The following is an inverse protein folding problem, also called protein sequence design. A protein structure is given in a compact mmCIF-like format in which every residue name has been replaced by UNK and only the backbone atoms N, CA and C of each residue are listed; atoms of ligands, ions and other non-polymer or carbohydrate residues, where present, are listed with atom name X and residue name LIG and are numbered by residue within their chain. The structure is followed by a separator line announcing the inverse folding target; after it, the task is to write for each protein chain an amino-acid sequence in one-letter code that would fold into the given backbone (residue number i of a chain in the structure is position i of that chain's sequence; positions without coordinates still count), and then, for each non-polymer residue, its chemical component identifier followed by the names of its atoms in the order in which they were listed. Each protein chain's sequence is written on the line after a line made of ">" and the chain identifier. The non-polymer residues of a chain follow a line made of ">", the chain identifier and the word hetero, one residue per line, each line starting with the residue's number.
data_IF_637743637724
#
_entry.id   IF_637743637724
#
_cell.length_a   1.000
_cell.length_b   1.000
_cell.length_c   1.000
_cell.angle_alpha   90.00
_cell.angle_beta   90.00
_cell.angle_gamma   90.00
#
_symmetry.space_group_name_H-M   'P 1'
#
loop_
_entity.id
_entity.type
_entity.pdbx_description
1 polymer ?
#
# COMPACT_ATOMS: atom_id res chain seq x y z
N UNK A 1 32.24 -29.74 -45.53
CA UNK A 1 32.51 -30.20 -43.77
C UNK A 1 31.29 -29.39 -43.64
N UNK A 2 30.64 -29.89 -42.06
CA UNK A 2 31.19 -30.63 -41.23
C UNK A 2 31.02 -29.70 -40.24
N UNK A 3 30.03 -30.23 -38.92
CA UNK A 3 28.88 -30.35 -38.67
C UNK A 3 28.33 -29.52 -37.37
N UNK A 4 27.08 -29.20 -37.24
CA UNK A 4 25.96 -30.21 -36.35
C UNK A 4 25.94 -29.02 -34.60
N UNK A 5 25.31 -28.67 -34.03
CA UNK A 5 24.27 -28.58 -33.30
C UNK A 5 23.73 -28.08 -32.13
N UNK A 6 22.86 -28.10 -31.34
CA UNK A 6 21.63 -28.50 -31.21
C UNK A 6 20.66 -27.13 -30.68
N UNK A 7 19.44 -27.13 -30.54
CA UNK A 7 18.03 -26.58 -29.82
C UNK A 7 17.47 -27.52 -30.28
N UNK A 8 16.73 -28.45 -28.92
CA UNK A 8 15.62 -28.85 -28.85
C UNK A 8 14.57 -27.94 -28.21
N UNK A 9 13.05 -27.84 -28.83
CA UNK A 9 12.18 -28.40 -29.16
C UNK A 9 11.13 -28.80 -28.39
N UNK A 10 10.19 -27.85 -28.66
CA UNK A 10 8.69 -27.87 -27.94
C UNK A 10 7.93 -27.83 -29.36
N UNK A 11 7.30 -29.16 -29.37
CA UNK A 11 6.50 -29.48 -30.01
C UNK A 11 4.47 -28.93 -30.68
N UNK A 12 4.75 -28.26 -31.31
CA UNK A 12 3.55 -27.69 -31.58
C UNK A 12 2.94 -28.73 -33.03
N UNK A 13 1.97 -29.65 -32.42
CA UNK A 13 0.93 -30.22 -33.55
C UNK A 13 -0.15 -29.22 -33.82
N UNK A 14 -0.11 -28.64 -35.03
CA UNK A 14 -1.11 -28.13 -35.92
C UNK A 14 -1.70 -29.13 -36.27
N UNK A 15 -3.22 -28.69 -35.89
CA UNK A 15 -4.22 -29.61 -36.91
C UNK A 15 -4.82 -28.30 -37.63
N UNK A 16 -5.24 -28.14 -39.27
CA UNK A 16 -5.70 -27.10 -39.81
C UNK A 16 -7.13 -27.76 -40.09
N UNK A 17 -8.59 -27.03 -39.86
CA UNK A 17 -9.50 -26.36 -40.92
C UNK A 17 -10.38 -27.59 -40.57
N UNK A 18 -11.57 -27.35 -40.34
CA UNK A 18 -12.59 -26.94 -41.15
C UNK A 18 -13.33 -25.92 -40.39
N UNK A 19 -14.30 -24.74 -40.97
CA UNK A 19 -15.18 -24.19 -41.51
C UNK A 19 -16.71 -24.69 -40.86
N UNK A 20 -17.07 -24.87 -40.01
CA UNK A 20 -18.75 -24.75 -40.30
C UNK A 20 -19.64 -23.77 -39.11
N UNK A 21 -20.55 -23.00 -39.73
CA UNK A 21 -21.40 -22.53 -39.26
C UNK A 21 -22.59 -23.20 -38.35
N UNK A 22 -22.68 -22.27 -36.73
CA UNK A 22 -23.64 -22.11 -36.62
C UNK A 22 -24.03 -21.14 -35.59
N UNK A 23 -24.50 -19.44 -35.96
CA UNK A 23 -24.78 -18.55 -35.30
C UNK A 23 -26.70 -19.48 -34.73
N UNK A 24 -27.08 -19.52 -33.30
CA UNK A 24 -28.29 -18.43 -33.13
C UNK A 24 -28.22 -17.25 -32.29
N UNK A 25 -29.24 -16.39 -32.85
CA UNK A 25 -29.97 -15.33 -32.45
C UNK A 25 -29.95 -14.91 -31.00
N UNK A 26 -29.77 -14.55 -29.99
CA UNK A 26 -30.33 -14.24 -29.28
C UNK A 26 -31.16 -12.89 -28.96
N UNK A 27 -32.45 -12.40 -29.23
CA UNK A 27 -33.02 -11.17 -28.47
C UNK A 27 -32.80 -10.71 -27.85
N UNK A 28 -32.10 -9.42 -27.78
CA UNK A 28 -31.84 -8.55 -26.59
C UNK A 28 -33.61 -7.82 -26.75
N UNK A 29 -34.29 -7.48 -25.71
CA UNK A 29 -35.29 -6.78 -25.32
C UNK A 29 -35.48 -7.31 -24.16
N UNK A 30 -36.00 -6.01 -22.95
CA UNK A 30 -36.36 -6.05 -21.87
C UNK A 30 -35.87 -6.53 -20.76
N UNK A 31 -35.20 -5.36 -19.79
CA UNK A 31 -35.46 -5.65 -18.51
C UNK A 31 -34.41 -4.27 -18.25
N UNK A 32 -35.53 -3.40 -17.89
CA UNK A 32 -35.17 -1.49 -17.36
C UNK A 32 -36.53 -0.75 -16.91
N UNK A 33 -37.29 -1.52 -16.61
CA UNK A 33 -38.31 -0.86 -15.31
C UNK A 33 -38.59 -1.70 -14.74
N UNK A 34 -38.55 -1.11 -13.32
CA UNK A 34 -39.35 -0.83 -12.15
C UNK A 34 -38.68 -0.32 -11.05
N UNK A 35 -39.51 1.56 -11.08
CA UNK A 35 -39.20 1.97 -9.89
C UNK A 35 -40.26 1.94 -8.83
N UNK A 36 -40.44 2.57 -7.89
CA UNK A 36 -41.39 2.44 -6.92
C UNK A 36 -41.81 1.32 -5.86
N UNK A 37 -41.39 1.42 -5.01
CA UNK A 37 -42.16 1.33 -3.80
C UNK A 37 -41.38 1.09 -2.63
N UNK A 38 -40.96 1.74 -1.82
CA UNK A 38 -41.29 1.37 0.05
C UNK A 38 -41.30 3.07 1.02
N UNK A 39 -42.37 3.02 1.32
CA UNK A 39 -42.83 3.73 2.15
C UNK A 39 -41.40 4.24 4.02
N UNK A 40 -41.37 5.36 4.49
CA UNK A 40 -40.96 5.44 5.70
C UNK A 40 -42.03 5.44 7.23
N UNK A 41 -41.83 4.64 8.15
CA UNK A 41 -42.63 4.92 9.68
C UNK A 41 -41.28 5.39 10.47
N UNK A 42 -42.05 6.33 11.41
CA UNK A 42 -41.44 6.80 12.00
C UNK A 42 -41.61 6.57 13.51
N UNK A 43 -41.11 7.14 14.44
CA UNK A 43 -41.16 6.93 16.05
C UNK A 43 -40.91 5.59 16.93
N UNK A 44 -40.25 5.93 18.29
CA UNK A 44 -40.00 6.26 19.10
C UNK A 44 -38.58 6.11 19.71
N UNK A 45 -37.64 6.36 20.44
CA UNK A 45 -37.71 7.24 21.81
C UNK A 45 -37.23 7.10 23.18
N UNK A 46 -36.49 6.80 23.30
CA UNK A 46 -36.36 6.38 24.69
C UNK A 46 -34.62 6.69 24.72
N UNK A 47 -34.06 7.77 26.21
CA UNK A 47 -33.17 7.62 26.87
C UNK A 47 -32.97 7.14 27.92
N UNK A 48 -32.12 6.89 29.09
CA UNK A 48 -31.83 7.61 29.94
C UNK A 48 -30.25 7.40 30.28
N UNK A 49 -30.24 9.13 31.04
CA UNK A 49 -29.20 9.04 32.33
C UNK A 49 -27.06 9.41 31.66
N UNK A 50 -27.28 10.62 32.19
CA UNK A 50 -25.68 10.83 32.36
C UNK A 50 -25.33 10.73 33.99
N UNK A 51 -23.83 10.16 34.28
CA UNK A 51 -23.60 10.22 35.53
C UNK A 51 -21.69 10.51 35.40
N UNK A 52 -21.72 11.75 36.37
CA UNK A 52 -20.59 12.71 36.21
C UNK A 52 -19.45 12.46 36.85
N UNK A 53 -18.66 12.37 36.75
CA UNK A 53 -17.52 12.68 37.52
C UNK A 53 -16.27 13.33 36.99
N UNK A 54 -16.20 14.63 37.76
CA UNK A 54 -15.10 15.66 37.38
C UNK A 54 -13.48 15.18 37.75
N UNK A 55 -13.07 15.41 36.51
CA UNK A 55 -11.56 15.54 36.79
C UNK A 55 -11.18 17.01 36.38
N UNK A 56 -10.40 18.05 37.22
CA UNK A 56 -10.24 19.33 37.15
C UNK A 56 -9.18 18.97 36.62
N UNK A 57 -8.81 20.11 35.50
CA UNK A 57 -7.56 19.76 34.68
C UNK A 57 -7.41 21.32 34.93
N UNK A 58 -5.92 21.56 35.53
CA UNK A 58 -5.45 23.31 35.92
C UNK A 58 -5.20 23.72 34.98
N UNK A 59 -5.80 25.49 34.55
CA UNK A 59 -5.28 26.46 33.46
C UNK A 59 -3.90 26.84 33.41
N UNK A 60 -3.18 26.25 32.00
CA UNK A 60 -2.50 27.11 32.04
C UNK A 60 -2.44 28.40 31.30
N UNK A 61 -3.41 29.04 31.51
CA UNK A 61 -3.49 30.30 30.74
C UNK A 61 -1.96 31.43 31.34
N UNK A 62 -0.90 31.05 30.41
CA UNK A 62 0.07 32.22 29.85
C UNK A 62 1.04 31.54 29.41
N UNK A 63 1.38 31.89 27.75
CA UNK A 63 2.18 31.84 27.14
C UNK A 63 2.19 31.99 25.85
N UNK A 64 1.56 32.81 25.07
CA UNK A 64 1.11 33.45 23.83
C UNK A 64 0.96 34.67 22.93
N UNK A 65 1.86 35.44 23.06
CA UNK A 65 1.29 37.18 22.75
C UNK A 65 3.09 37.09 21.46
N UNK A 66 2.89 36.60 20.59
CA UNK A 66 3.58 37.32 19.52
C UNK A 66 3.74 36.85 17.99
N UNK A 67 2.08 36.36 17.52
CA UNK A 67 2.30 36.21 16.31
C UNK A 67 1.93 37.73 15.46
N UNK A 68 3.08 38.09 14.48
CA UNK A 68 2.49 39.49 14.04
C UNK A 68 1.36 39.65 13.11
N UNK A 69 0.74 40.71 12.79
CA UNK A 69 -0.47 40.96 12.34
C UNK A 69 -0.95 40.99 10.85
N UNK A 70 -0.32 40.54 10.22
CA UNK A 70 0.03 39.93 8.95
C UNK A 70 -0.52 38.67 8.54
N UNK A 71 -0.51 37.94 9.42
CA UNK A 71 -0.84 36.10 9.51
C UNK A 71 -2.44 36.26 9.67
N UNK A 72 -3.18 36.85 10.94
CA UNK A 72 -4.48 36.71 11.01
C UNK A 72 -5.19 37.26 10.23
N UNK A 73 -4.73 38.14 9.20
CA UNK A 73 -5.75 38.82 8.16
C UNK A 73 -5.39 37.83 6.83
N UNK A 74 -4.72 37.03 6.78
CA UNK A 74 -4.97 35.76 5.23
C UNK A 74 -5.94 34.40 5.81
N UNK A 75 -6.17 34.00 7.38
CA UNK A 75 -6.67 33.51 8.04
C UNK A 75 -8.09 33.54 7.70
N UNK A 76 -8.60 35.17 7.95
CA UNK A 76 -10.07 35.37 7.68
C UNK A 76 -10.74 35.25 6.37
N UNK A 77 -9.85 35.73 5.08
CA UNK A 77 -10.42 35.58 3.65
C UNK A 77 -10.46 34.05 3.24
N UNK A 78 -10.17 33.01 3.96
CA UNK A 78 -10.42 31.41 3.36
C UNK A 78 -11.35 31.41 4.28
N UNK A 79 -12.45 31.85 4.70
CA UNK A 79 -13.43 31.22 5.79
C UNK A 79 -14.09 30.49 5.07
N UNK A 80 -14.24 29.91 3.79
CA UNK A 80 -15.28 28.43 3.83
C UNK A 80 -14.77 27.34 4.86
N UNK A 81 -14.64 27.41 6.11
CA UNK A 81 -14.61 26.69 6.72
C UNK A 81 -15.14 25.07 6.35
N UNK A 82 -15.57 24.54 5.37
CA UNK A 82 -16.55 23.45 5.08
C UNK A 82 -15.63 23.03 3.82
N UNK A 83 -14.54 23.54 3.75
CA UNK A 83 -13.53 22.98 2.62
C UNK A 83 -12.66 21.35 3.29
N UNK A 84 -12.17 21.57 4.52
CA UNK A 84 -10.87 20.69 4.44
C UNK A 84 -12.16 19.54 5.79
N UNK A 85 -11.87 18.66 5.54
CA UNK A 85 -12.50 17.45 6.51
C UNK A 85 -12.70 17.85 7.95
N UNK A 86 -13.27 18.07 8.83
CA UNK A 86 -13.14 18.02 10.18
C UNK A 86 -12.49 16.64 10.80
N UNK A 87 -12.80 15.63 10.22
CA UNK A 87 -11.89 14.27 10.63
C UNK A 87 -10.59 14.52 10.60
N UNK A 88 -9.80 15.47 9.80
CA UNK A 88 -8.56 15.48 9.48
C UNK A 88 -8.05 16.38 11.20
N UNK A 89 -8.94 16.80 11.67
CA UNK A 89 -8.01 18.24 13.27
C UNK A 89 -7.78 17.14 14.10
N UNK A 90 -8.41 15.77 14.38
CA UNK A 90 -7.50 15.12 15.24
C UNK A 90 -5.95 14.84 14.81
N UNK A 91 -5.43 15.38 13.91
CA UNK A 91 -4.06 15.37 13.80
C UNK A 91 -3.28 17.16 13.78
N UNK A 92 -4.33 17.55 14.02
CA UNK A 92 -3.80 19.08 14.00
C UNK A 92 -2.45 19.36 14.99
N UNK A 93 -2.60 18.77 16.22
CA UNK A 93 -1.65 19.17 16.89
C UNK A 93 -0.16 18.16 16.81
N UNK A 94 -0.28 16.94 15.93
CA UNK A 94 0.95 16.32 15.67
C UNK A 94 1.59 16.89 14.39
N UNK A 95 0.77 17.21 13.52
CA UNK A 95 0.44 17.91 11.98
C UNK A 95 1.66 19.50 12.16
N UNK A 96 1.15 19.79 13.18
CA UNK A 96 1.84 21.06 14.01
C UNK A 96 3.19 21.39 13.88
N UNK A 97 3.50 20.32 14.86
CA UNK A 97 4.78 20.03 15.46
C UNK A 97 5.81 19.79 14.26
N UNK A 98 5.17 18.75 13.73
CA UNK A 98 6.22 18.29 12.61
C UNK A 98 6.28 19.53 11.63
N UNK A 99 5.35 20.12 11.20
CA UNK A 99 5.58 21.59 10.02
C UNK A 99 6.63 22.26 10.55
N UNK A 100 6.48 22.74 11.99
CA UNK A 100 7.35 23.11 12.70
C UNK A 100 9.11 22.71 12.42
N UNK A 101 9.40 21.69 12.47
CA UNK A 101 10.58 20.99 12.42
C UNK A 101 11.11 20.98 10.74
N UNK A 102 9.80 20.70 10.25
CA UNK A 102 10.41 20.27 8.99
C UNK A 102 10.59 22.05 8.40
N UNK A 103 9.89 23.20 8.58
CA UNK A 103 10.17 24.58 8.70
C UNK A 103 11.32 25.17 9.09
N UNK A 104 12.03 24.48 10.21
CA UNK A 104 13.39 24.92 10.59
C UNK A 104 14.33 24.40 10.27
N UNK A 105 13.96 23.23 9.63
CA UNK A 105 15.30 22.60 9.51
C UNK A 105 15.99 23.05 7.90
N UNK A 106 16.94 22.91 7.56
CA UNK A 106 17.85 23.09 6.12
C UNK A 106 18.08 22.11 5.16
N UNK A 107 18.52 21.57 5.62
CA UNK A 107 19.43 20.10 5.09
C UNK A 107 17.89 18.49 5.87
N UNK A 108 16.83 18.28 4.83
CA UNK A 108 16.07 17.47 4.70
C UNK A 108 15.85 16.29 4.08
N UNK A 109 15.90 15.22 5.06
CA UNK A 109 15.83 13.76 3.67
C UNK A 109 14.92 12.79 4.55
N UNK A 110 13.99 12.79 3.32
CA UNK A 110 13.01 12.23 3.28
C UNK A 110 12.92 10.48 2.51
N UNK A 111 12.23 9.47 3.56
CA UNK A 111 13.23 8.27 3.35
C UNK A 111 11.96 7.25 3.46
N UNK A 112 12.08 6.18 2.96
CA UNK A 112 10.61 4.83 3.22
C UNK A 112 11.36 3.37 2.91
N UNK A 113 10.67 2.56 3.14
CA UNK A 113 11.26 0.92 3.45
C UNK A 113 11.62 0.63 2.43
N UNK A 114 12.49 -0.68 2.35
CA UNK A 114 12.93 -1.46 1.50
C UNK A 114 11.93 -2.01 0.25
N UNK A 115 12.06 -2.35 -0.49
CA UNK A 115 10.94 -2.69 -1.87
C UNK A 115 10.00 -1.24 -2.01
N UNK A 116 9.82 -0.57 -1.69
CA UNK A 116 8.81 0.53 -1.37
C UNK A 116 7.62 0.16 -2.63
N UNK A 117 6.49 0.21 -1.55
CA UNK A 117 4.89 0.39 -2.59
C UNK A 117 4.68 1.90 -3.16
N UNK A 118 3.11 1.41 -3.40
CA UNK A 118 2.25 2.71 -3.68
C UNK A 118 2.49 3.39 -2.90
N UNK A 119 1.88 3.26 -1.33
CA UNK A 119 1.81 4.18 -0.25
C UNK A 119 3.16 4.60 0.17
N UNK A 120 4.48 3.64 0.40
CA UNK A 120 5.83 4.52 0.47
C UNK A 120 6.44 5.90 -0.51
N UNK A 121 6.24 5.06 -1.63
CA UNK A 121 6.60 6.31 -2.88
C UNK A 121 5.38 7.52 -2.82
N UNK A 122 4.29 7.22 -2.68
CA UNK A 122 3.19 8.07 -2.70
C UNK A 122 3.45 9.00 -2.21
N UNK A 123 3.51 8.52 -0.21
CA UNK A 123 3.46 9.70 0.97
C UNK A 123 5.03 10.16 0.81
N UNK A 124 6.21 9.48 0.16
CA UNK A 124 7.27 10.09 -0.40
C UNK A 124 7.34 11.62 -1.02
N UNK A 125 6.70 11.36 -2.09
CA UNK A 125 6.57 12.38 -3.65
C UNK A 125 5.41 13.13 -2.96
N UNK A 126 4.50 13.24 -2.45
CA UNK A 126 3.39 13.56 -2.01
C UNK A 126 3.86 15.20 -0.85
N UNK A 127 4.83 14.34 -0.04
CA UNK A 127 4.98 15.40 0.67
C UNK A 127 6.98 16.41 0.73
N UNK A 128 7.46 15.74 -0.02
CA UNK A 128 8.53 16.11 -0.88
C UNK A 128 8.17 17.07 -1.77
N UNK A 129 7.17 16.93 -2.70
CA UNK A 129 6.31 17.96 -3.38
C UNK A 129 6.13 18.91 -3.08
N UNK A 130 5.33 18.79 -1.67
CA UNK A 130 4.15 19.77 -0.90
C UNK A 130 5.71 20.38 -0.71
N UNK A 131 6.51 20.45 -0.08
CA UNK A 131 7.86 20.57 0.43
C UNK A 131 8.86 21.25 -0.47
N UNK A 132 8.52 21.05 -1.76
CA UNK A 132 9.64 21.62 -3.05
C UNK A 132 8.46 22.98 -3.41
N UNK A 133 6.78 22.99 -3.19
CA UNK A 133 6.37 24.49 -3.32
C UNK A 133 6.22 25.45 -2.62
N UNK A 134 6.72 25.06 -1.17
CA UNK A 134 7.16 26.08 -0.04
C UNK A 134 8.58 26.20 -0.18
N UNK A 135 9.11 26.03 -1.24
CA UNK A 135 10.37 26.54 -1.32
C UNK A 135 12.24 25.91 -0.67
N UNK A 136 11.30 24.42 -0.34
CA UNK A 136 12.53 23.44 0.31
C UNK A 136 12.60 22.57 -0.68
N UNK A 137 14.05 21.60 -0.67
CA UNK A 137 14.55 20.76 -1.09
C UNK A 137 15.26 19.58 -0.71
N UNK A 138 14.29 18.49 -0.18
CA UNK A 138 14.55 17.76 0.33
C UNK A 138 15.13 16.75 -0.36
N UNK A 139 16.32 15.78 0.34
CA UNK A 139 17.02 14.91 -0.64
C UNK A 139 16.12 13.37 -0.07
N UNK A 140 15.16 12.84 -1.43
CA UNK A 140 14.31 11.76 -1.64
C UNK A 140 15.34 10.82 -1.78
N UNK A 141 15.84 10.07 -0.86
CA UNK A 141 16.62 8.80 -0.54
C UNK A 141 16.06 7.33 -0.17
N UNK A 142 15.62 6.71 -0.62
CA UNK A 142 15.45 5.08 -0.65
C UNK A 142 16.02 4.09 -0.65
N UNK A 143 16.09 3.31 0.45
CA UNK A 143 16.82 2.08 -0.15
C UNK A 143 16.67 0.75 -1.77
N UNK A 144 15.73 0.89 -2.05
CA UNK A 144 15.89 -0.10 -3.27
C UNK A 144 15.10 0.80 -4.35
N UNK A 145 15.29 0.16 -5.26
CA UNK A 145 14.50 0.98 -6.33
C UNK A 145 13.37 1.19 -6.90
N UNK A 146 12.42 2.57 -7.34
CA UNK A 146 10.93 2.35 -7.01
C UNK A 146 10.40 1.49 -8.37
N UNK A 147 9.74 0.90 -7.69
CA UNK A 147 8.56 -0.24 -8.86
C UNK A 147 8.58 0.72 -10.10
N UNK A 148 8.42 0.08 -11.16
CA UNK A 148 8.09 0.25 -12.73
C UNK A 148 6.79 1.16 -12.59
N UNK A 149 5.70 0.34 -12.25
CA UNK A 149 4.86 0.92 -12.42
C UNK A 149 4.71 2.23 -11.40
N UNK A 150 5.42 2.37 -10.86
CA UNK A 150 5.01 4.03 -10.09
C UNK A 150 6.04 5.09 -10.83
N UNK A 151 6.71 4.70 -11.79
CA UNK A 151 7.39 5.98 -12.44
C UNK A 151 6.31 6.88 -13.43
N UNK A 152 5.47 7.14 -13.38
CA UNK A 152 4.03 8.40 -13.41
C UNK A 152 4.46 9.25 -12.60
N UNK A 153 4.84 9.05 -11.88
CA UNK A 153 4.56 9.53 -10.77
C UNK A 153 4.89 10.78 -10.33
N UNK A 154 4.83 11.97 -10.56
CA UNK A 154 5.40 13.31 -10.21
C UNK A 154 6.39 13.55 -9.63
N UNK A 155 7.74 13.86 -9.85
CA UNK A 155 8.68 13.79 -9.06
C UNK A 155 9.54 12.84 -8.79
N UNK A 156 9.60 11.26 -8.99
CA UNK A 156 10.05 10.19 -9.12
C UNK A 156 11.39 10.66 -9.55
N UNK A 157 11.62 11.62 -10.47
CA UNK A 157 13.00 11.37 -11.11
C UNK A 157 14.27 11.90 -9.99
N UNK A 158 13.40 12.76 -8.94
CA UNK A 158 14.65 13.35 -8.05
C UNK A 158 14.52 12.24 -6.85
N UNK A 159 13.92 11.13 -6.58
CA UNK A 159 14.53 9.94 -5.87
C UNK A 159 15.67 9.15 -6.31
N UNK A 160 16.61 9.40 -5.19
CA UNK A 160 18.09 9.02 -5.20
C UNK A 160 17.81 7.17 -4.36
N UNK A 161 18.34 6.22 -5.43
CA UNK A 161 18.20 4.96 -4.55
C UNK A 161 20.10 4.97 -3.83
N UNK A 162 19.55 4.64 -2.57
CA UNK A 162 20.77 4.14 -1.63
C UNK A 162 22.10 4.13 -2.24
N UNK A 163 23.18 3.95 -1.94
CA UNK A 163 24.62 3.47 -2.04
C UNK A 163 25.45 3.80 -1.38
N UNK A 164 25.65 2.93 -0.64
CA UNK A 164 27.14 3.56 0.42
C UNK A 164 28.25 3.89 0.29
N UNK A 165 28.59 3.58 -1.19
CA UNK A 165 29.91 4.18 -1.93
C UNK A 165 29.55 5.98 -2.27
N UNK A 166 28.64 6.47 -2.53
CA UNK A 166 27.97 7.36 -2.89
C UNK A 166 28.37 8.56 -2.03
N UNK A 167 27.70 10.15 -2.15
CA UNK A 167 27.41 10.95 -0.85
C UNK A 167 26.41 10.67 0.19
N UNK A 168 25.86 9.91 0.08
CA UNK A 168 24.70 9.35 0.83
C UNK A 168 24.88 9.35 1.95
N UNK A 169 25.88 8.84 2.53
CA UNK A 169 26.19 8.54 4.05
C UNK A 169 26.58 9.98 4.16
N UNK A 170 27.44 11.01 3.54
CA UNK A 170 27.68 12.72 4.23
C UNK A 170 26.03 13.07 4.17
N UNK A 171 25.55 12.73 3.36
CA UNK A 171 24.23 13.80 3.62
C UNK A 171 23.27 13.46 4.68
N UNK A 172 23.12 12.16 4.99
CA UNK A 172 22.66 11.33 6.21
C UNK A 172 22.96 12.04 7.73
N UNK A 173 24.60 11.92 7.60
CA UNK A 173 25.21 12.71 8.63
C UNK A 173 25.17 14.27 8.58
N UNK A 174 24.75 14.69 7.73
CA UNK A 174 24.81 16.36 8.35
C UNK A 174 22.97 16.75 7.84
N UNK A 175 22.34 15.85 7.38
CA UNK A 175 20.69 16.13 7.82
C UNK A 175 20.48 17.12 9.27
N UNK A 176 19.35 17.72 9.42
CA UNK A 176 19.23 18.65 10.41
C UNK A 176 18.12 17.57 10.48
N UNK A 177 17.29 16.79 9.62
CA UNK A 177 15.96 16.01 10.11
C UNK A 177 15.74 14.80 8.83
N UNK A 178 15.56 13.86 9.52
CA UNK A 178 14.72 12.53 8.83
C UNK A 178 13.55 12.45 8.58
N UNK A 179 13.15 12.30 7.54
CA UNK A 179 11.37 11.72 7.64
C UNK A 179 11.45 10.48 7.09
N UNK A 180 10.86 9.85 8.24
CA UNK A 180 10.66 8.22 8.04
C UNK A 180 9.02 8.02 7.65
N UNK A 181 8.80 7.65 6.40
CA UNK A 181 7.38 7.72 5.88
C UNK A 181 6.96 6.54 5.67
N UNK A 182 6.18 5.54 6.16
CA UNK A 182 5.54 4.02 6.10
C UNK A 182 6.65 3.24 6.92
N UNK A 183 6.95 3.94 7.69
CA UNK A 183 7.98 2.13 8.49
C UNK A 183 8.34 3.09 9.65
N UNK A 184 8.04 2.51 10.72
CA UNK A 184 8.27 2.14 12.06
C UNK A 184 9.38 1.48 12.60
N UNK A 185 10.53 0.75 12.31
CA UNK A 185 11.56 0.15 12.64
C UNK A 185 12.74 0.41 11.36
N UNK A 186 13.26 0.46 11.87
CA UNK A 186 14.68 1.00 10.85
C UNK A 186 15.20 0.00 10.41
N UNK A 187 15.17 -1.49 11.09
CA UNK A 187 15.58 -2.07 10.26
C UNK A 187 14.74 -2.34 8.58
N UNK A 188 14.01 -1.94 8.36
CA UNK A 188 12.84 -1.65 7.55
C UNK A 188 13.67 -0.81 6.27
N UNK A 189 15.04 -0.45 6.27
CA UNK A 189 15.74 0.51 5.91
C UNK A 189 16.95 -0.59 5.31
N UNK A 190 16.88 -1.30 5.48
CA UNK A 190 17.97 -2.40 4.99
C UNK A 190 20.02 -1.73 5.42
N UNK A 191 20.53 -1.50 4.25
CA UNK A 191 21.78 -1.11 4.01
C UNK A 191 21.76 0.35 4.61
N UNK A 192 20.48 1.31 4.43
CA UNK A 192 20.73 2.52 5.27
C UNK A 192 20.14 2.61 6.81
N UNK A 193 20.14 1.28 7.18
CA UNK A 193 19.98 1.47 8.55
C UNK A 193 20.82 1.82 9.00
N UNK A 194 22.41 1.76 9.20
CA UNK A 194 23.44 1.69 10.26
C UNK A 194 23.50 3.41 9.66
N UNK A 195 24.05 4.03 8.45
CA UNK A 195 24.37 5.40 8.81
C UNK A 195 22.55 6.08 9.70
N UNK A 196 21.23 5.83 9.09
CA UNK A 196 20.44 6.21 9.47
C UNK A 196 20.36 6.44 11.30
N UNK A 197 20.57 4.89 11.63
CA UNK A 197 20.55 4.76 13.33
C UNK A 197 21.85 5.82 14.37
N UNK A 198 23.08 6.02 13.45
CA UNK A 198 24.13 6.87 13.68
C UNK A 198 24.32 8.49 13.36
N UNK A 199 23.12 8.64 12.57
CA UNK A 199 22.76 9.82 12.50
C UNK A 199 22.23 11.04 14.08
N UNK A 200 23.13 12.19 13.86
CA UNK A 200 22.56 12.93 14.72
C UNK A 200 21.33 14.15 14.52
N UNK A 201 20.78 14.18 13.44
CA UNK A 201 19.67 14.56 12.85
C UNK A 201 18.39 14.07 13.59
N UNK A 202 17.35 15.01 13.89
CA UNK A 202 16.33 14.47 14.65
C UNK A 202 15.68 13.84 13.63
N UNK A 203 15.32 12.25 14.07
CA UNK A 203 14.10 11.60 13.29
C UNK A 203 12.65 12.04 13.43
N UNK A 204 12.03 11.72 12.48
CA UNK A 204 10.71 12.67 12.74
C UNK A 204 9.59 11.44 11.89
N UNK A 205 8.79 10.42 12.61
CA UNK A 205 7.70 9.41 12.13
C UNK A 205 6.32 10.17 10.96
N UNK A 206 6.27 9.30 10.24
CA UNK A 206 4.45 9.55 9.46
C UNK A 206 4.23 8.03 9.13
N UNK A 207 3.95 7.52 9.53
CA UNK A 207 3.22 6.15 9.76
C UNK A 207 1.95 5.21 9.97
N UNK A 208 1.47 4.25 9.74
CA UNK A 208 0.10 3.76 10.06
C UNK A 208 0.38 2.61 10.70
N UNK A 209 1.48 1.76 10.62
CA UNK A 209 1.56 0.28 11.29
C UNK A 209 1.74 0.10 12.75
N UNK A 210 1.50 -0.70 12.92
CA UNK A 210 1.94 -1.18 14.50
C UNK A 210 2.88 -1.07 15.33
N UNK A 211 3.01 -0.69 16.08
CA UNK A 211 3.74 -0.91 17.42
C UNK A 211 5.41 -0.34 16.99
N UNK A 212 5.54 1.23 17.03
CA UNK A 212 6.88 1.80 16.37
C UNK A 212 7.63 1.92 17.43
N UNK A 213 8.94 1.69 16.84
CA UNK A 213 10.73 1.66 17.64
C UNK A 213 10.33 3.46 18.28
N UNK A 214 11.22 3.29 19.59
CA UNK A 214 11.26 5.06 20.27
C UNK A 214 12.18 5.73 19.72
N UNK A 215 12.76 6.74 19.65
CA UNK A 215 13.71 7.60 19.73
C UNK A 215 13.09 8.64 18.47
N UNK A 216 11.95 8.82 18.25
CA UNK A 216 11.66 9.51 17.05
C UNK A 216 11.30 11.04 17.78
N UNK A 217 11.67 12.16 17.35
CA UNK A 217 11.33 13.71 18.03
C UNK A 217 10.14 14.00 18.00
N UNK A 218 9.37 13.37 16.76
CA UNK A 218 8.17 13.66 16.74
C UNK A 218 7.63 12.74 15.73
N UNK A 219 6.10 12.47 16.08
CA UNK A 219 5.36 11.36 15.41
C UNK A 219 4.15 12.06 15.06
N UNK A 220 3.51 11.48 13.94
CA UNK A 220 2.23 11.61 13.00
C UNK A 220 1.90 9.96 12.87
N UNK A 221 1.20 8.98 13.88
CA UNK A 221 1.16 7.97 13.64
C UNK A 221 -0.40 7.50 14.05
N UNK A 222 -0.82 6.72 13.18
CA UNK A 222 -2.40 6.13 13.35
C UNK A 222 -2.74 4.80 12.63
N UNK A 223 -1.89 3.95 13.32
CA UNK A 223 -2.37 2.68 12.86
C UNK A 223 -3.86 2.72 12.30
N UNK A 224 -5.14 3.08 12.76
CA UNK A 224 -6.28 3.13 11.60
C UNK A 224 -6.67 4.10 10.20
N UNK A 225 -5.67 4.80 10.14
CA UNK A 225 -5.28 5.11 8.93
C UNK A 225 -5.63 3.59 7.90
N UNK A 226 -5.99 4.71 6.72
CA UNK A 226 -5.76 4.04 5.46
C UNK A 226 -4.17 3.29 5.27
N UNK A 227 -3.53 4.88 5.10
CA UNK A 227 -2.35 4.69 4.52
C UNK A 227 -0.91 5.46 5.42
N UNK A 228 -0.35 6.17 4.69
CA UNK A 228 0.83 6.53 5.43
C UNK A 228 0.52 8.36 4.71
N UNK A 229 0.03 7.92 3.30
CA UNK A 229 -0.36 8.52 2.58
C UNK A 229 -1.34 9.66 2.78
N UNK A 230 -2.80 8.51 3.58
CA UNK A 230 -3.92 9.59 4.28
C UNK A 230 -3.08 10.51 5.11
N UNK A 231 -2.61 10.29 6.12
CA UNK A 231 -1.65 11.08 7.18
C UNK A 231 -0.45 12.08 6.63
N UNK A 232 0.06 11.54 5.85
CA UNK A 232 0.72 13.36 4.96
C UNK A 232 -0.49 14.29 4.07
N UNK A 233 -1.54 13.33 3.69
CA UNK A 233 -2.87 14.58 2.99
C UNK A 233 -3.29 15.27 4.57
N UNK A 234 -3.36 14.74 5.28
CA UNK A 234 -3.76 15.31 6.82
C UNK A 234 -3.15 16.89 6.68
N UNK A 235 -1.62 16.38 7.27
CA UNK A 235 -0.63 17.39 7.49
C UNK A 235 -0.83 18.25 5.87
N UNK A 236 -0.38 17.88 4.85
CA UNK A 236 -0.52 18.96 4.20
C UNK A 236 -2.14 19.83 4.23
N UNK A 237 -2.57 19.31 4.67
CA UNK A 237 -3.91 20.15 4.31
C UNK A 237 -4.20 20.93 5.46
N UNK A 238 -3.97 20.52 6.58
CA UNK A 238 -3.50 21.39 7.69
C UNK A 238 -2.49 22.16 7.72
N UNK A 239 -1.70 22.22 7.44
CA UNK A 239 -0.27 23.17 7.23
C UNK A 239 -0.07 23.77 6.45
N UNK A 240 -0.08 23.78 5.07
CA UNK A 240 0.66 23.78 3.94
C UNK A 240 -0.52 23.29 2.84
N UNK A 241 -2.07 24.30 2.79
CA UNK A 241 -3.32 23.54 2.23
C UNK A 241 -3.01 24.07 0.86
N UNK A 242 -1.97 25.18 0.41
CA UNK A 242 -1.23 26.42 -0.57
C UNK A 242 -0.47 25.05 -1.00
N UNK A 243 -0.29 24.19 -1.22
CA UNK A 243 1.22 23.39 -1.67
C UNK A 243 0.00 21.94 -2.42
N UNK A 244 -1.05 21.87 -1.95
CA UNK A 244 -1.85 20.95 -2.43
C UNK A 244 -1.96 21.36 -4.06
N UNK A 245 -1.60 20.70 -4.79
CA UNK A 245 -0.85 21.28 -6.24
C UNK A 245 -1.36 19.56 -6.78
N UNK A 246 -1.63 19.39 -7.96
CA UNK A 246 -1.70 17.84 -8.97
C UNK A 246 -0.73 17.53 -8.57
N UNK A 247 0.46 17.87 -8.83
CA UNK A 247 2.10 17.10 -8.36
C UNK A 247 2.16 16.08 -6.86
N UNK A 248 1.28 17.14 -5.76
CA UNK A 248 1.17 16.52 -4.49
C UNK A 248 0.01 15.69 -4.54
N UNK A 249 -1.10 15.92 -4.87
CA UNK A 249 -1.92 15.19 -5.25
C UNK A 249 -2.32 13.95 -5.84
N UNK A 250 -1.65 14.18 -6.75
CA UNK A 250 -1.73 12.45 -7.57
C UNK A 250 -0.57 11.67 -6.52
N UNK A 251 0.23 11.50 -6.25
CA UNK A 251 1.08 10.68 -5.04
C UNK A 251 0.94 10.02 -3.87
N UNK A 252 -0.21 10.96 -3.03
CA UNK A 252 -1.43 11.31 -2.55
C UNK A 252 -1.94 10.03 -2.60
N UNK A 253 -3.14 10.40 -3.72
CA UNK A 253 -4.06 9.57 -4.00
C UNK A 253 -3.16 7.78 -4.87
N UNK A 254 -2.17 8.58 -5.32
CA UNK A 254 -1.85 6.92 -5.56
C UNK A 254 -1.62 6.14 -3.73
N UNK A 255 -1.09 6.70 -3.02
CA UNK A 255 -0.65 6.11 -2.18
C UNK A 255 -2.13 4.99 -1.08
N UNK A 256 -2.90 6.05 -0.78
CA UNK A 256 -4.14 5.69 -0.70
C UNK A 256 -5.05 4.72 -1.42
N UNK A 257 -4.60 4.98 -2.46
CA UNK A 257 -5.41 3.99 -3.49
C UNK A 257 -5.04 2.53 -3.57
N UNK A 258 -3.48 1.83 -3.29
CA UNK A 258 -2.95 1.19 -3.36
C UNK A 258 -3.06 0.59 -1.89
N UNK A 259 -2.52 1.32 -1.08
CA UNK A 259 -2.87 0.40 0.62
C UNK A 259 -4.61 0.15 0.93
N UNK A 260 -4.92 0.99 0.62
CA UNK A 260 -6.45 0.87 0.62
C UNK A 260 -7.16 -0.67 -0.27
N UNK A 261 -6.54 -1.26 -0.89
CA UNK A 261 -6.94 -2.44 -1.52
C UNK A 261 -7.65 -2.28 -2.86
N UNK A 262 -7.91 -0.45 -3.29
CA UNK A 262 -8.79 0.06 -4.29
C UNK A 262 -9.87 0.49 -3.18
N UNK A 263 -9.90 1.08 -1.74
CA UNK A 263 -11.05 1.77 -1.54
C UNK A 263 -11.52 0.21 -0.95
N UNK A 264 -11.23 -0.95 -0.94
CA UNK A 264 -12.32 -2.55 -0.31
C UNK A 264 -11.74 -2.80 1.31
N UNK A 265 -10.93 -2.44 1.59
CA UNK A 265 -10.01 -2.81 2.92
C UNK A 265 -10.99 -2.20 4.27
N UNK A 266 -10.90 -2.96 5.64
CA UNK A 266 -12.15 -2.65 7.02
C UNK A 266 -11.29 -1.40 7.36
N UNK A 267 -10.38 -0.55 6.85
CA UNK A 267 -9.88 0.31 7.88
C UNK A 267 -10.29 1.66 6.61
N UNK A 268 -10.74 1.70 5.00
CA UNK A 268 -10.96 2.41 4.57
C UNK A 268 -12.61 3.29 5.26
N UNK A 269 -12.37 4.64 5.25
CA UNK A 269 -13.55 5.32 5.69
C UNK A 269 -13.78 6.15 5.45
N UNK A 270 -14.81 7.06 5.84
CA UNK A 270 -15.52 8.03 5.39
C UNK A 270 -14.60 9.35 5.66
N UNK A 271 -13.38 9.67 6.56
CA UNK A 271 -12.23 10.60 6.26
C UNK A 271 -11.70 10.16 5.26
N UNK A 272 -11.59 8.91 4.93
CA UNK A 272 -10.47 8.20 3.56
C UNK A 272 -11.32 8.88 2.95
N UNK A 273 -12.38 9.19 2.32
CA UNK A 273 -13.64 9.01 1.01
C UNK A 273 -13.10 10.92 0.76
N UNK A 274 -13.43 11.48 1.81
CA UNK A 274 -13.47 13.12 1.92
C UNK A 274 -11.98 13.31 1.68
N UNK A 275 -10.88 12.92 2.41
CA UNK A 275 -9.76 13.16 1.85
C UNK A 275 -9.57 13.09 0.09
N UNK A 276 -9.55 11.50 -0.75
CA UNK A 276 -9.52 11.29 -1.62
C UNK A 276 -10.43 12.20 -2.35
N UNK A 277 -11.57 12.87 -2.34
CA UNK A 277 -12.41 13.80 -2.97
C UNK A 277 -11.64 15.07 -3.42
N UNK A 278 -10.77 15.82 -1.80
CA UNK A 278 -10.38 16.47 -1.66
C UNK A 278 -8.90 16.90 -2.72
N UNK A 279 -8.58 15.68 -2.85
CA UNK A 279 -7.34 15.12 -3.59
C UNK A 279 -7.61 14.97 -5.33
N UNK A 280 -8.99 14.75 -5.71
CA UNK A 280 -9.50 14.65 -6.78
C UNK A 280 -9.70 16.40 -7.15
N UNK A 281 -10.51 17.13 -6.15
CA UNK A 281 -10.94 18.34 -6.45
C UNK A 281 -8.99 18.96 -6.66
N UNK A 282 -7.64 18.85 -6.13
CA UNK A 282 -6.58 19.22 -6.45
C UNK A 282 -5.79 18.44 -7.57
N UNK A 283 -6.43 17.99 -8.59
CA UNK A 283 -5.95 17.53 -9.48
C UNK A 283 -5.33 16.22 -10.13
N UNK A 284 -5.54 15.44 -9.09
CA UNK A 284 -5.58 13.78 -9.03
C UNK A 284 -6.46 13.33 -9.98
N UNK A 285 -6.57 12.83 -10.77
CA UNK A 285 -6.53 11.67 -11.87
C UNK A 285 -7.63 10.30 -11.84
N UNK A 286 -8.39 10.14 -11.43
CA UNK A 286 -8.57 8.73 -10.52
C UNK A 286 -8.21 7.64 -11.81
N UNK A 287 -8.67 8.27 -13.42
CA UNK A 287 -8.61 7.24 -13.65
C UNK A 287 -7.21 6.91 -14.58
N UNK A 288 -6.80 8.12 -14.77
CA UNK A 288 -4.84 8.14 -15.23
C UNK A 288 -4.17 7.40 -14.02
N UNK A 289 -4.30 7.39 -13.22
CA UNK A 289 -3.66 6.47 -12.01
C UNK A 289 -3.85 5.20 -11.37
N UNK A 290 -5.41 5.09 -11.75
CA UNK A 290 -5.86 3.85 -11.91
C UNK A 290 -5.05 2.53 -13.13
N UNK A 291 -4.90 2.93 -14.14
CA UNK A 291 -4.47 2.68 -15.28
C UNK A 291 -3.24 2.93 -15.95
N UNK A 292 -2.32 3.63 -14.85
CA UNK A 292 -0.96 3.14 -15.10
C UNK A 292 -0.54 2.51 -14.06
N UNK A 293 -1.70 2.56 -13.00
CA UNK A 293 -1.11 0.77 -11.80
C UNK A 293 -1.26 -0.30 -12.48
N UNK A 294 -2.67 -0.49 -12.71
CA UNK A 294 -3.23 -1.79 -12.77
C UNK A 294 -3.74 -2.12 -14.62
N UNK A 295 -3.35 -1.09 -15.04
CA UNK A 295 -3.85 -1.05 -16.40
C UNK A 295 -2.54 -1.34 -17.13
N UNK A 296 -1.29 -1.90 -16.98
CA UNK A 296 -0.48 -1.83 -17.35
C UNK A 296 0.42 -3.62 -17.46
N UNK A 297 -0.34 -4.19 -17.75
CA UNK A 297 0.51 -5.67 -17.51
C UNK A 297 0.11 -6.04 -18.70
N UNK A 298 1.63 -6.69 -19.07
CA UNK A 298 1.81 -7.08 -20.53
C UNK A 298 1.22 -8.21 -21.10
N UNK A 299 1.26 -8.45 -22.70
CA UNK A 299 0.85 -10.00 -23.38
C UNK A 299 1.56 -11.09 -22.28
N UNK A 300 2.54 -11.32 -22.23
CA UNK A 300 3.56 -11.93 -21.25
C UNK A 300 3.17 -12.61 -19.60
N UNK A 301 2.68 -11.47 -19.06
CA UNK A 301 2.09 -11.38 -17.74
C UNK A 301 0.96 -12.02 -17.86
N UNK A 302 0.36 -11.87 -19.02
CA UNK A 302 -1.53 -12.60 -19.12
C UNK A 302 -1.41 -13.71 -19.26
N UNK A 303 -0.28 -14.21 -20.24
CA UNK A 303 -0.17 -15.66 -20.37
C UNK A 303 0.02 -16.50 -19.54
N UNK A 304 0.93 -15.62 -18.52
CA UNK A 304 1.85 -16.36 -17.32
C UNK A 304 0.51 -16.76 -16.16
N UNK A 305 0.26 -15.79 -16.07
CA UNK A 305 -1.29 -15.12 -15.47
C UNK A 305 -2.49 -16.54 -15.75
N UNK A 306 -2.69 -17.02 -16.75
CA UNK A 306 -3.35 -17.93 -17.61
C UNK A 306 -2.62 -19.61 -17.42
N UNK A 307 -1.31 -19.53 -17.12
CA UNK A 307 -0.99 -20.67 -17.04
C UNK A 307 -0.90 -21.12 -15.48
N UNK A 308 -0.79 -20.09 -14.40
CA UNK A 308 -1.04 -20.05 -13.38
C UNK A 308 -2.16 -20.63 -13.09
N UNK A 309 -3.27 -19.90 -13.56
CA UNK A 309 -4.24 -20.60 -12.96
C UNK A 309 -5.24 -21.70 -13.35
N UNK A 310 -4.61 -22.77 -14.61
CA UNK A 310 -4.64 -23.56 -14.61
C UNK A 310 -4.38 -24.79 -13.65
N UNK A 311 -3.23 -24.31 -12.44
CA UNK A 311 -2.81 -24.99 -11.59
C UNK A 311 -3.83 -24.91 -10.44
N UNK A 312 -5.00 -24.38 -10.21
CA UNK A 312 -5.63 -24.17 -8.96
C UNK A 312 -6.30 -25.02 -8.84
N UNK A 313 -5.49 -25.04 -7.27
CA UNK A 313 -6.17 -26.41 -6.20
C UNK A 313 -7.29 -25.80 -5.12
N UNK A 314 -8.14 -26.29 -4.72
CA UNK A 314 -8.92 -26.38 -3.76
C UNK A 314 -8.96 -26.97 -2.74
N UNK A 315 -8.76 -26.44 -1.50
CA UNK A 315 -8.40 -27.21 -0.57
C UNK A 315 -9.18 -26.97 1.39
N UNK A 316 -9.06 -27.72 2.33
CA UNK A 316 -9.82 -27.26 3.44
C UNK A 316 -11.47 -27.25 3.01
N UNK A 317 -12.14 -28.30 2.78
CA UNK A 317 -13.52 -27.93 2.26
C UNK A 317 -13.61 -26.60 1.69
N UNK A 318 -13.20 -26.42 0.84
CA UNK A 318 -13.29 -25.16 -0.11
C UNK A 318 -13.03 -24.08 0.14
N UNK A 319 -12.40 -23.55 1.33
CA UNK A 319 -12.15 -23.00 2.63
C UNK A 319 -10.99 -22.06 1.75
N UNK A 320 -9.95 -23.01 0.90
CA UNK A 320 -8.41 -22.44 0.74
C UNK A 320 -8.45 -23.06 -0.82
N UNK A 321 -7.84 -21.61 -1.75
CA UNK A 321 -7.17 -22.03 -2.50
C UNK A 321 -5.70 -22.11 -3.14
N UNK A 322 -5.27 -22.76 -3.74
CA UNK A 322 -3.74 -23.22 -4.28
C UNK A 322 -3.70 -22.40 -5.40
N UNK A 323 -2.70 -21.83 -5.73
CA UNK A 323 -2.30 -21.85 -7.23
C UNK A 323 -0.55 -22.20 -7.15
N UNK A 324 0.09 -22.13 -8.54
CA UNK A 324 1.11 -22.19 -7.99
C UNK A 324 2.29 -22.53 -9.57
N UNK A 325 3.53 -22.06 -9.53
CA UNK A 325 4.40 -21.77 -10.69
C UNK A 325 5.42 -22.34 -10.43
N UNK A 326 5.52 -23.08 -11.41
CA UNK A 326 7.32 -24.08 -11.41
C UNK A 326 8.54 -23.06 -12.41
N UNK A 327 9.65 -23.55 -11.97
CA UNK A 327 10.57 -22.37 -12.35
C UNK A 327 10.73 -22.61 -14.42
N UNK A 328 10.12 -23.83 -14.76
CA UNK A 328 9.83 -24.19 -16.19
C UNK A 328 8.75 -23.47 -16.99
N UNK A 329 7.98 -23.03 -16.02
CA UNK A 329 6.30 -22.65 -16.41
C UNK A 329 7.15 -20.94 -16.22
N UNK A 330 7.34 -20.86 -15.87
CA UNK A 330 8.04 -19.32 -15.28
C UNK A 330 8.75 -19.08 -16.74
N UNK A 331 10.24 -19.87 -17.04
CA UNK A 331 11.06 -19.52 -18.05
C UNK A 331 10.26 -19.58 -19.65
N UNK A 332 9.20 -20.37 -19.69
CA UNK A 332 8.29 -20.47 -21.31
C UNK A 332 7.81 -19.22 -21.73
N UNK A 333 7.35 -18.49 -20.97
CA UNK A 333 6.64 -16.84 -21.02
C UNK A 333 7.60 -15.85 -21.27
N UNK A 334 8.87 -15.74 -21.02
CA UNK A 334 9.82 -14.67 -20.84
C UNK A 334 8.85 -13.59 -20.17
N UNK A 335 8.88 -13.99 -18.61
CA UNK A 335 8.28 -13.29 -17.82
C UNK A 335 9.02 -13.40 -16.81
N UNK A 336 8.86 -11.91 -15.70
CA UNK A 336 10.33 -11.62 -14.63
C UNK A 336 9.66 -12.03 -13.64
N UNK A 337 10.34 -12.17 -12.62
CA UNK A 337 10.06 -12.57 -11.24
C UNK A 337 9.03 -11.58 -10.88
N UNK A 338 8.75 -10.37 -11.19
CA UNK A 338 7.64 -9.36 -10.96
C UNK A 338 6.24 -9.66 -11.17
N UNK A 339 6.44 -10.09 -13.10
CA UNK A 339 4.93 -10.57 -13.31
C UNK A 339 4.24 -11.74 -12.39
N UNK A 340 4.86 -12.12 -11.31
CA UNK A 340 3.80 -12.76 -10.56
C UNK A 340 3.24 -12.57 -9.46
N UNK A 341 3.39 -10.82 -9.30
CA UNK A 341 3.29 -9.85 -8.00
C UNK A 341 0.89 -9.69 -8.53
N UNK A 342 0.70 -9.92 -7.34
CA UNK A 342 -0.86 -9.97 -7.44
C UNK A 342 -1.96 -11.21 -8.01
N UNK A 343 -0.84 -12.17 -8.20
CA UNK A 343 -1.36 -13.54 -8.98
C UNK A 343 -2.00 -14.40 -7.54
N UNK A 344 -1.71 -14.20 -6.37
CA UNK A 344 -2.58 -14.73 -5.34
C UNK A 344 -3.97 -14.08 -5.04
N UNK A 345 -4.03 -13.04 -5.42
CA UNK A 345 -5.68 -11.95 -4.96
C UNK A 345 -6.82 -12.88 -6.13
N UNK A 346 -6.28 -13.68 -7.69
CA UNK A 346 -7.09 -14.30 -7.89
C UNK A 346 -8.36 -15.56 -7.07
N UNK A 347 -7.27 -15.99 -6.17
CA UNK A 347 -7.54 -17.10 -5.13
C UNK A 347 -8.67 -16.93 -4.16
N UNK A 348 -8.89 -15.03 -3.43
CA UNK A 348 -9.77 -15.17 -3.41
C UNK A 348 -11.35 -14.25 -3.92
N UNK A 349 -10.85 -14.40 -5.29
CA UNK A 349 -12.11 -13.99 -5.89
C UNK A 349 -13.32 -15.50 -5.78
N UNK A 350 -13.14 -16.65 -5.75
CA UNK A 350 -13.32 -17.89 -5.81
C UNK A 350 -14.58 -17.60 -4.27
N UNK A 351 -16.15 -17.76 -4.70
CA UNK A 351 -16.73 -17.90 -3.79
C UNK A 351 -16.87 -19.01 -2.49
N UNK A 352 -17.05 -18.53 -1.25
CA UNK A 352 -16.46 -19.61 -0.76
C UNK A 352 -15.16 -19.87 0.12
N UNK A 353 -13.99 -19.26 -0.82
CA UNK A 353 -12.95 -19.41 -0.42
C UNK A 353 -12.40 -17.93 0.36
N UNK A 354 -11.87 -18.41 1.50
CA UNK A 354 -10.98 -16.99 2.54
C UNK A 354 -9.82 -17.24 2.97
N UNK A 355 -8.93 -18.06 2.41
CA UNK A 355 -7.51 -18.45 2.33
C UNK A 355 -6.98 -18.49 0.94
N UNK A 356 -5.95 -17.49 0.25
CA UNK A 356 -5.65 -18.04 -0.96
C UNK A 356 -3.50 -18.21 -0.46
N UNK A 357 -3.59 -18.54 -1.47
CA UNK A 357 -1.79 -19.33 -1.44
C UNK A 357 -1.53 -19.32 -2.32
N UNK A 358 -0.25 -18.87 -3.13
CA UNK A 358 0.57 -18.73 -4.20
C UNK A 358 1.92 -19.69 -4.15
N UNK A 359 2.73 -20.51 -4.35
CA UNK A 359 3.58 -21.26 -4.22
C UNK A 359 3.97 -21.16 -5.54
N UNK A 360 5.70 -20.50 -5.53
CA UNK A 360 6.42 -20.07 -6.80
C UNK A 360 8.20 -20.87 -6.42
N UNK A 361 8.22 -21.44 -7.35
CA UNK A 361 9.61 -21.90 -7.00
C UNK A 361 10.49 -20.43 -7.64
N UNK A 362 11.89 -20.64 -6.77
CA UNK A 362 12.51 -19.18 -6.98
C UNK A 362 13.70 -19.75 -7.86
N UNK A 363 13.79 -19.08 -9.13
CA UNK A 363 14.71 -19.47 -10.08
C UNK A 363 16.26 -19.00 -9.26
N UNK A 364 17.33 -20.25 -9.73
CA UNK A 364 18.53 -20.30 -9.39
C UNK A 364 18.46 -20.70 -7.59
N UNK A 365 17.36 -20.76 -6.99
CA UNK A 365 17.59 -21.26 -5.39
C UNK A 365 16.60 -22.61 -5.65
N UNK A 366 17.21 -23.64 -4.42
CA UNK A 366 16.50 -24.38 -3.83
C UNK A 366 15.39 -24.43 -2.82
N UNK A 367 14.41 -23.23 -3.61
CA UNK A 367 13.27 -22.95 -2.66
C UNK A 367 12.34 -22.53 -3.32
N UNK A 368 11.02 -22.38 -2.40
CA UNK A 368 9.75 -21.94 -2.61
C UNK A 368 9.47 -20.95 -2.20
N UNK A 369 9.07 -20.00 -2.34
CA UNK A 369 8.43 -18.45 -2.38
C UNK A 369 6.94 -18.76 -1.82
N UNK A 370 6.65 -18.85 -0.81
CA UNK A 370 5.20 -18.92 -0.15
C UNK A 370 4.43 -17.36 -0.34
N UNK A 371 3.58 -17.44 -0.87
CA UNK A 371 2.65 -15.72 -0.85
C UNK A 371 0.74 -16.31 -0.16
N UNK A 372 0.53 -15.60 0.71
CA UNK A 372 -0.65 -16.23 1.40
C UNK A 372 -1.53 -14.50 1.24
N UNK A 373 -2.63 -15.14 1.45
CA UNK A 373 -3.88 -13.89 1.15
C UNK A 373 -5.06 -14.24 2.10
N UNK A 374 -5.86 -13.07 2.83
CA UNK A 374 -6.87 -13.87 3.34
C UNK A 374 -8.10 -12.27 3.51
N UNK A 375 -9.53 -13.19 3.44
CA UNK A 375 -10.51 -12.10 3.89
C UNK A 375 -10.96 -12.64 5.36
N UNK A 376 -11.33 -11.19 6.17
CA UNK A 376 -11.79 -10.78 7.24
C UNK A 376 -11.05 -11.57 8.36
N UNK A 377 -11.51 -11.81 9.35
CA UNK A 377 -10.11 -12.18 10.38
C UNK A 377 -9.43 -13.61 10.38
N UNK A 378 -9.53 -14.04 8.91
CA UNK A 378 -8.41 -15.50 8.93
C UNK A 378 -6.86 -14.83 9.24
N UNK A 379 -6.14 -14.86 10.04
CA UNK A 379 -4.76 -14.56 10.17
C UNK A 379 -3.59 -15.68 9.74
N UNK A 380 -3.49 -15.00 8.52
CA UNK A 380 -2.36 -15.81 8.02
C UNK A 380 -0.67 -15.15 8.38
N UNK A 381 -0.70 -14.40 8.91
CA UNK A 381 0.55 -13.97 9.46
C UNK A 381 0.98 -15.19 10.31
N UNK A 382 0.13 -15.86 11.30
CA UNK A 382 0.65 -16.83 11.80
C UNK A 382 1.07 -18.18 11.19
N UNK A 383 0.51 -18.30 9.69
CA UNK A 383 1.17 -19.64 9.08
C UNK A 383 2.52 -18.96 8.41
N UNK A 384 2.47 -17.72 8.15
CA UNK A 384 3.74 -17.49 7.45
C UNK A 384 4.90 -17.35 9.02
N UNK A 385 5.08 -16.92 10.20
CA UNK A 385 5.57 -17.17 11.00
C UNK A 385 5.95 -18.34 11.42
N UNK A 386 5.27 -19.49 11.37
CA UNK A 386 5.68 -20.87 11.17
C UNK A 386 6.29 -21.20 10.22
N UNK A 387 6.67 -20.80 9.11
CA UNK A 387 7.07 -20.92 8.11
C UNK A 387 9.01 -20.22 8.05
N UNK A 388 8.76 -19.15 8.73
CA UNK A 388 10.29 -18.53 9.18
C UNK A 388 9.92 -17.50 8.43
N UNK A 389 8.43 -16.73 8.34
CA UNK A 389 8.49 -15.15 7.35
C UNK A 389 7.70 -14.61 8.11
N UNK A 390 6.69 -13.53 7.37
CA UNK A 390 5.73 -12.85 8.36
C UNK A 390 5.38 -12.25 7.25
N UNK A 391 4.65 -11.23 7.73
CA UNK A 391 3.58 -9.89 6.86
C UNK A 391 2.91 -8.94 7.84
N UNK A 392 1.48 -9.30 7.30
CA UNK A 392 0.17 -8.78 8.54
C UNK A 392 -1.05 -10.08 8.43
N UNK A 393 -1.73 -9.11 8.81
CA UNK A 393 -2.97 -10.03 8.74
C UNK A 393 -3.41 -11.10 7.64
N UNK A 394 -4.04 -10.02 6.61
CA UNK A 394 -4.34 -10.65 5.58
C UNK A 394 -3.71 -10.92 4.45
N UNK A 395 -2.68 -10.39 4.47
CA UNK A 395 -1.32 -10.49 3.87
C UNK A 395 0.16 -10.73 3.98
N UNK A 396 0.35 -12.31 4.17
CA UNK A 396 1.73 -12.41 4.78
C UNK A 396 2.71 -13.58 3.49
N UNK A 397 3.64 -13.63 4.28
CA UNK A 397 4.45 -14.78 2.88
C UNK A 397 5.97 -15.21 3.62
N UNK A 398 6.35 -16.44 3.53
CA UNK A 398 7.43 -17.04 3.72
C UNK A 398 8.40 -17.38 2.25
N UNK A 399 9.68 -18.15 2.75
CA UNK A 399 10.36 -18.58 1.75
C UNK A 399 11.05 -19.95 2.31
N UNK A 400 10.88 -20.96 1.97
CA UNK A 400 10.46 -22.52 2.32
C UNK A 400 12.14 -22.78 1.43
N UNK A 401 13.32 -23.38 2.45
CA UNK A 401 14.21 -23.85 1.67
C UNK A 401 14.19 -25.34 1.18
N UNK A 402 15.00 -25.53 0.36
CA UNK A 402 15.09 -26.68 0.14
C UNK A 402 14.07 -27.94 0.27
N UNK A 403 13.00 -27.12 -0.34
CA UNK A 403 11.65 -28.33 -1.00
C UNK A 403 11.42 -28.05 -1.95
N UNK A 404 10.86 -29.47 -2.48
CA UNK A 404 10.01 -29.69 -3.39
C UNK A 404 8.49 -28.94 -3.37
N UNK A 405 7.90 -28.35 -4.35
CA UNK A 405 6.66 -27.99 -4.86
C UNK A 405 5.69 -28.36 -4.11
N UNK A 406 5.80 -29.80 -4.39
CA UNK A 406 4.66 -30.50 -3.70
C UNK A 406 4.76 -30.67 -2.06
N UNK A 407 5.75 -30.82 -1.68
CA UNK A 407 6.01 -30.97 0.08
C UNK A 407 6.02 -29.24 0.32
N UNK A 408 6.16 -28.20 -0.39
CA UNK A 408 6.00 -27.08 0.34
C UNK A 408 4.23 -26.83 0.54
N UNK A 409 3.78 -27.38 -0.46
CA UNK A 409 2.53 -26.96 -0.77
C UNK A 409 1.35 -28.20 0.61
N UNK A 410 1.85 -29.65 0.83
CA UNK A 410 1.21 -30.02 1.96
C UNK A 410 1.87 -29.46 3.16
N UNK A 411 3.06 -28.99 3.19
CA UNK A 411 3.51 -27.86 4.31
C UNK A 411 2.26 -26.63 5.05
N UNK A 412 2.01 -26.09 3.88
CA UNK A 412 1.53 -24.95 3.89
C UNK A 412 -0.01 -25.27 3.82
N UNK A 413 -0.77 -26.34 3.47
CA UNK A 413 -1.57 -26.82 3.64
C UNK A 413 -2.64 -27.62 5.25
N UNK A 414 -1.96 -28.21 5.40
CA UNK A 414 -1.79 -28.61 7.01
C UNK A 414 -1.86 -27.39 7.54
N UNK A 415 -0.63 -26.48 7.88
CA UNK A 415 -0.74 -25.50 8.75
C UNK A 415 -2.26 -24.40 8.62
N UNK A 416 -2.63 -24.29 7.72
CA UNK A 416 -4.13 -23.35 6.83
C UNK A 416 -5.41 -24.57 7.60
N UNK A 417 -4.70 -25.78 7.47
CA UNK A 417 -6.41 -26.55 7.97
C UNK A 417 -6.19 -26.27 9.74
N UNK A 418 -4.46 -26.45 10.28
CA UNK A 418 -4.97 -26.35 11.73
C UNK A 418 -5.25 -24.81 12.04
N UNK A 419 -5.48 -23.63 11.41
CA UNK A 419 -6.02 -22.61 11.78
C UNK A 419 -7.43 -22.46 11.23
N UNK A 420 -7.75 -23.14 10.11
CA UNK A 420 -9.22 -22.90 10.04
C UNK A 420 -9.93 -23.53 10.66
N UNK A 421 -9.68 -24.52 11.64
CA UNK A 421 -10.30 -25.54 12.73
C UNK A 421 -10.38 -24.93 13.65
N UNK A 422 -9.24 -24.37 13.96
CA UNK A 422 -9.12 -23.64 15.34
C UNK A 422 -9.73 -22.27 15.73
N UNK A 423 -10.29 -21.67 14.60
CA UNK A 423 -11.14 -20.52 14.78
C UNK A 423 -12.23 -21.62 13.41
N UNK A 424 -13.54 -21.45 14.41
CA UNK A 424 -15.10 -21.59 13.94
C UNK A 424 -15.85 -20.43 13.20
N UNK A 425 -15.25 -19.46 12.97
CA UNK A 425 -15.39 -19.05 12.15
C UNK A 425 -15.77 -18.67 10.67
N UNK A 426 -17.01 -17.74 10.13
CA UNK A 426 -17.44 -17.82 9.16
C UNK A 426 -16.04 -17.14 8.46
N UNK A 427 -15.68 -16.92 7.38
CA UNK A 427 -15.31 -16.50 6.47
C UNK A 427 -16.80 -15.02 6.26
#
# INVERSE_FOLDING_TARGET
>A
MHWQRSIHGCSSSLVTRTADRFAPSFPMDRWWRSTDCFHPMFADGIEPELHSSTLRVASVRSVFRSASAPLQKLRSSLSDDSMFPDDVQQYAHAARAIAELLDQSKHLVLTTHVRPDGDAIGSLLGLGNALAVRGKRPLLLVPSPVPSFLRFLPGVQGIEVYDPSSQHNRALGAADAIVCLDFNTLARLDQMESPVRGSTALRILIDHHLDPETGFAAALHDANATSTAELVSALVLLEYPEALTPDVAAPLYTGILTDSGNFRFPRVSARTHRIVATLIEHGADPVSIYDAIFNTNTPARIRLLGEVLRTLDIACQGRCAVLSLTQEQAACHGARLDDTEGFVQYTLTIEGVCVGVFLSQMPGRDAVKVSLRSKGNVDVQRVAEQLGGGGHLNAAGAIIERVTLGDAKQQVLGLIDALLSQQQQNC
#
